data_IF_776921914495
#
_entry.id   IF_776921914495
#
_cell.length_a   1.000
_cell.length_b   1.000
_cell.length_c   1.000
_cell.angle_alpha   90.00
_cell.angle_beta   90.00
_cell.angle_gamma   90.00
#
_symmetry.space_group_name_H-M   'P 1'
#
loop_
_entity.id
_entity.type
_entity.pdbx_description
1 polymer ?
#
# COMPACT_ATOMS: atom_id res chain seq x y z
N UNK A 1 2.11 -19.29 -1.15
CA UNK A 1 1.44 -18.11 -1.53
C UNK A 1 1.88 -17.24 -2.28
N UNK A 2 0.45 -17.30 -3.25
CA UNK A 2 0.86 -16.28 -4.56
C UNK A 2 0.72 -14.70 -4.24
N UNK A 3 1.19 -14.36 -5.54
CA UNK A 3 1.04 -12.69 -5.31
C UNK A 3 -0.89 -12.40 -4.94
N UNK A 4 -1.87 -13.25 -5.81
CA UNK A 4 -3.42 -13.06 -5.83
C UNK A 4 -3.54 -13.38 -4.31
N UNK A 5 -3.17 -14.38 -3.69
CA UNK A 5 -3.40 -15.39 -2.54
C UNK A 5 -3.14 -13.50 -1.26
N UNK A 6 -1.93 -12.87 -1.80
CA UNK A 6 -0.97 -12.23 -0.45
C UNK A 6 -2.43 -10.81 -0.23
N UNK A 7 -2.41 -10.54 -1.65
CA UNK A 7 -2.99 -9.14 -2.09
C UNK A 7 -4.72 -9.27 -0.66
N UNK A 8 -5.35 -10.47 -1.17
CA UNK A 8 -6.61 -11.10 -0.48
C UNK A 8 -6.60 -11.19 1.11
N UNK A 9 -5.46 -11.47 1.15
CA UNK A 9 -5.08 -11.46 2.62
C UNK A 9 -4.91 -10.31 3.31
N UNK A 10 -4.25 -9.26 2.70
CA UNK A 10 -3.60 -7.61 3.26
C UNK A 10 -5.42 -7.20 3.24
N UNK A 11 -5.91 -7.41 2.23
CA UNK A 11 -7.44 -6.83 2.13
C UNK A 11 -8.79 -7.48 3.44
N UNK A 12 -8.54 -8.51 3.11
CA UNK A 12 -8.91 -9.01 4.39
C UNK A 12 -8.70 -8.31 5.91
N UNK A 13 -7.66 -7.81 6.30
CA UNK A 13 -7.33 -6.90 7.48
C UNK A 13 -7.31 -5.35 6.94
N UNK A 14 -8.55 -4.75 6.13
CA UNK A 14 -8.20 -3.68 5.75
C UNK A 14 -7.32 -2.94 5.04
N UNK A 15 -6.56 -3.19 4.38
CA UNK A 15 -5.06 -2.84 4.07
C UNK A 15 -5.27 -2.97 2.29
N UNK A 16 -5.37 -1.47 1.98
CA UNK A 16 -6.11 -1.08 0.56
C UNK A 16 -4.51 -1.13 -0.17
N UNK A 17 -3.30 -0.70 0.39
CA UNK A 17 -2.08 -1.31 -0.46
C UNK A 17 -1.10 -1.35 0.64
N UNK A 18 -0.13 -2.55 -0.41
CA UNK A 18 1.20 -3.22 0.02
C UNK A 18 2.31 -2.41 -0.24
N UNK A 19 3.66 -2.05 0.42
CA UNK A 19 4.34 -1.19 0.29
C UNK A 19 5.31 -2.65 0.26
N UNK A 20 6.15 -3.11 -1.26
CA UNK A 20 7.15 -3.65 -1.11
C UNK A 20 8.83 -3.50 -1.61
N UNK A 21 9.40 -4.10 -0.28
CA UNK A 21 10.54 -3.90 -0.19
C UNK A 21 11.53 -5.14 -1.12
N UNK A 22 12.25 -5.18 -1.50
CA UNK A 22 13.66 -6.54 -1.87
C UNK A 22 14.56 -5.58 -0.87
N UNK A 23 15.04 -6.94 -0.18
CA UNK A 23 15.72 -7.15 1.00
C UNK A 23 17.30 -7.20 0.64
N UNK A 24 18.60 -6.47 0.54
CA UNK A 24 20.04 -7.25 0.36
C UNK A 24 20.64 -7.70 1.42
N UNK A 25 21.58 -8.32 1.39
CA UNK A 25 22.43 -9.09 2.15
C UNK A 25 22.33 -8.53 3.42
N UNK A 26 22.61 -6.80 3.63
CA UNK A 26 23.40 -5.96 4.04
C UNK A 26 22.79 -5.59 5.51
N UNK A 27 21.01 -5.77 4.84
CA UNK A 27 20.04 -4.80 5.89
C UNK A 27 19.85 -5.17 7.22
N UNK A 28 21.46 -6.42 7.67
CA UNK A 28 20.30 -7.03 9.15
C UNK A 28 22.27 -7.34 10.08
N UNK A 29 23.06 -6.57 9.87
CA UNK A 29 24.14 -6.97 10.83
C UNK A 29 23.51 -6.14 12.42
N UNK A 30 22.55 -6.25 12.47
CA UNK A 30 21.79 -5.65 13.93
C UNK A 30 20.06 -5.67 13.56
N UNK A 31 19.88 -6.89 12.99
CA UNK A 31 18.37 -7.02 12.79
C UNK A 31 17.30 -5.82 12.56
N UNK A 32 17.62 -5.07 11.98
CA UNK A 32 16.98 -3.67 11.67
C UNK A 32 17.41 -3.77 9.82
N UNK A 33 15.78 -2.98 9.47
CA UNK A 33 16.17 -3.07 8.19
C UNK A 33 15.32 -1.25 7.85
N UNK A 34 16.26 -1.28 6.65
CA UNK A 34 16.75 -0.07 6.13
C UNK A 34 15.02 0.39 5.79
N UNK A 35 14.23 1.25 5.95
CA UNK A 35 13.31 1.39 5.18
C UNK A 35 13.27 3.12 4.53
N UNK A 36 14.47 3.97 4.25
CA UNK A 36 14.65 5.11 3.82
C UNK A 36 15.62 6.07 4.74
N UNK A 37 16.16 7.07 2.90
CA UNK A 37 16.98 8.16 3.62
C UNK A 37 15.83 9.63 4.11
N UNK A 38 15.03 9.71 4.51
CA UNK A 38 13.93 10.40 4.55
C UNK A 38 13.16 9.90 5.61
N UNK A 39 12.81 10.95 6.08
CA UNK A 39 11.31 10.56 7.26
C UNK A 39 9.73 10.66 6.52
N UNK A 40 9.62 10.44 5.25
CA UNK A 40 8.43 10.22 4.41
C UNK A 40 7.83 9.48 4.43
N UNK A 41 8.65 7.98 5.12
CA UNK A 41 8.37 6.72 5.44
C UNK A 41 7.08 6.69 6.45
N UNK A 42 7.14 8.21 7.64
CA UNK A 42 6.23 7.83 8.16
C UNK A 42 4.74 8.33 7.60
N UNK A 43 5.11 9.15 6.81
CA UNK A 43 3.37 9.27 6.34
C UNK A 43 2.45 8.16 5.32
N UNK A 44 3.41 7.03 5.40
CA UNK A 44 2.32 5.58 4.56
C UNK A 44 2.83 4.66 5.97
N UNK A 45 3.26 4.83 6.80
CA UNK A 45 3.34 3.69 8.29
C UNK A 45 2.92 4.66 9.48
N UNK A 46 1.78 4.71 10.41
CA UNK A 46 1.68 5.30 11.43
C UNK A 46 2.47 5.16 12.61
N UNK A 47 2.37 5.90 13.50
CA UNK A 47 3.59 5.60 14.98
C UNK A 47 2.71 6.10 16.12
N UNK A 48 2.74 5.59 17.15
CA UNK A 48 1.74 5.18 17.91
C UNK A 48 2.56 6.89 19.20
N UNK A 49 3.95 6.65 19.11
CA UNK A 49 4.62 7.49 20.20
C UNK A 49 6.10 7.74 19.79
N UNK A 50 6.48 8.83 20.09
CA UNK A 50 8.10 8.65 19.80
C UNK A 50 9.18 9.33 20.79
N UNK A 51 10.29 8.47 21.35
CA UNK A 51 10.84 8.69 22.74
C UNK A 51 12.48 8.58 22.07
N UNK A 52 13.22 9.56 23.05
CA UNK A 52 14.89 9.19 23.03
C UNK A 52 15.10 8.70 23.07
N UNK A 53 16.08 7.64 22.49
CA UNK A 53 16.82 6.37 23.03
C UNK A 53 17.88 6.42 23.73
N UNK A 54 18.04 6.43 24.23
CA UNK A 54 19.21 6.99 25.64
C UNK A 54 20.06 5.58 25.90
N UNK A 55 19.95 4.70 25.28
CA UNK A 55 20.84 3.66 25.06
C UNK A 55 21.89 3.57 23.65
N UNK A 56 21.72 4.99 23.06
CA UNK A 56 22.54 5.08 21.92
C UNK A 56 23.99 5.75 22.20
N UNK A 57 24.83 5.44 21.77
CA UNK A 57 26.11 6.15 21.51
C UNK A 57 25.87 7.68 21.37
N UNK A 58 25.82 8.82 22.58
CA UNK A 58 25.96 9.92 22.61
C UNK A 58 26.32 10.66 21.29
N UNK A 59 27.05 10.20 20.09
CA UNK A 59 27.49 11.14 19.33
C UNK A 59 26.73 10.44 18.22
N UNK A 60 25.40 9.77 17.85
CA UNK A 60 24.36 9.80 17.09
C UNK A 60 22.92 9.85 17.80
N UNK A 61 22.17 10.95 17.96
CA UNK A 61 21.02 11.28 18.73
C UNK A 61 20.15 10.41 17.45
N UNK A 62 19.17 9.30 18.32
CA UNK A 62 18.16 8.61 17.58
C UNK A 62 17.04 8.57 18.41
N UNK A 63 16.07 8.52 18.38
CA UNK A 63 14.29 7.82 18.68
C UNK A 63 13.97 6.94 18.09
N UNK A 64 13.44 6.62 19.28
CA UNK A 64 12.06 5.42 18.77
C UNK A 64 10.70 5.77 18.43
N UNK A 65 10.43 4.80 17.48
CA UNK A 65 8.72 5.36 17.14
C UNK A 65 8.35 4.26 17.44
N UNK A 66 7.18 4.15 18.22
CA UNK A 66 6.38 2.43 18.83
C UNK A 66 5.32 2.72 17.34
N UNK A 67 5.09 1.42 16.99
CA UNK A 67 4.19 0.94 15.77
C UNK A 67 3.20 -0.47 16.28
N UNK A 68 1.86 -0.01 15.99
CA UNK A 68 1.10 -1.48 16.30
C UNK A 68 1.33 -2.11 15.07
N UNK A 69 2.60 -3.44 15.13
CA UNK A 69 2.74 -4.42 14.09
C UNK A 69 2.54 -5.67 14.32
N UNK A 70 1.88 -6.18 12.99
CA UNK A 70 1.83 -7.66 13.69
C UNK A 70 2.61 -8.39 12.30
N UNK A 71 2.86 -9.50 12.23
CA UNK A 71 3.21 -10.42 11.26
C UNK A 71 2.11 -11.65 10.62
N UNK A 72 2.08 -11.45 9.42
CA UNK A 72 0.98 -12.39 9.14
C UNK A 72 1.73 -13.33 8.33
N UNK A 73 1.18 -14.80 9.13
CA UNK A 73 1.58 -16.26 8.03
C UNK A 73 1.09 -16.39 7.33
N UNK A 74 1.57 -17.83 6.87
CA UNK A 74 0.82 -18.07 5.42
C UNK A 74 -0.38 -19.22 5.89
N UNK A 75 -0.56 -19.27 7.38
CA UNK A 75 -2.04 -19.69 8.00
C UNK A 75 -3.02 -18.65 7.35
N UNK A 76 -3.01 -17.46 7.02
CA UNK A 76 -3.74 -16.65 7.04
C UNK A 76 -3.70 -15.50 8.28
N UNK A 77 -3.18 -15.80 9.32
CA UNK A 77 -3.36 -15.34 10.56
C UNK A 77 -1.98 -13.93 11.20
N UNK A 78 -3.01 -12.99 12.15
CA UNK A 78 -1.84 -12.28 11.87
C UNK A 78 -1.38 -12.16 13.28
N UNK A 79 0.17 -12.21 13.73
CA UNK A 79 0.60 -12.68 14.97
C UNK A 79 1.36 -10.98 15.28
N UNK A 80 1.02 -10.50 16.55
CA UNK A 80 1.09 -9.21 17.09
C UNK A 80 2.52 -9.67 17.44
N UNK A 81 3.56 -8.25 17.52
CA UNK A 81 4.90 -8.01 17.69
C UNK A 81 5.11 -6.67 18.36
N UNK A 82 5.01 -6.88 19.64
CA UNK A 82 4.84 -5.98 20.90
C UNK A 82 5.96 -4.72 21.15
N UNK A 83 7.40 -5.66 20.51
CA UNK A 83 8.51 -4.77 20.31
C UNK A 83 9.10 -4.03 18.96
N UNK A 84 7.94 -4.30 18.24
CA UNK A 84 8.14 -3.74 16.61
C UNK A 84 8.19 -2.05 17.11
N UNK A 85 8.81 -1.51 16.20
CA UNK A 85 9.51 0.17 16.53
C UNK A 85 10.25 0.36 14.70
N UNK A 86 9.93 1.93 14.73
CA UNK A 86 10.94 2.08 14.30
C UNK A 86 12.23 2.88 14.62
N UNK A 87 13.29 3.02 14.12
CA UNK A 87 14.24 3.76 14.74
C UNK A 87 14.86 5.57 13.73
N UNK A 88 14.90 6.44 14.38
CA UNK A 88 14.76 7.71 13.94
C UNK A 88 16.13 7.86 13.37
N UNK A 89 16.95 8.52 12.54
CA UNK A 89 18.14 9.08 13.04
C UNK A 89 18.29 10.59 12.13
N UNK A 90 17.98 11.64 13.43
CA UNK A 90 17.92 13.08 12.53
C UNK A 90 19.14 13.40 11.53
N UNK A 91 20.26 13.11 12.21
CA UNK A 91 21.50 13.72 11.63
C UNK A 91 21.54 13.02 10.42
N UNK A 92 21.20 11.95 9.87
CA UNK A 92 21.14 11.77 8.83
C UNK A 92 20.17 11.18 8.53
N UNK A 93 18.90 11.68 8.09
CA UNK A 93 17.62 11.52 8.09
C UNK A 93 17.44 10.27 7.48
N UNK A 94 17.15 8.92 8.55
CA UNK A 94 16.73 7.49 7.75
C UNK A 94 16.06 7.16 8.66
N UNK A 95 15.42 5.88 8.50
CA UNK A 95 14.43 5.02 9.50
C UNK A 95 14.60 3.40 9.10
N UNK A 96 15.34 3.45 10.47
CA UNK A 96 14.85 1.42 10.61
C UNK A 96 13.89 0.73 11.03
N UNK A 97 13.75 0.18 10.32
CA UNK A 97 12.55 -1.13 11.17
C UNK A 97 13.32 -2.04 11.87
N UNK A 98 13.03 -1.97 13.58
CA UNK A 98 13.84 -2.76 14.06
C UNK A 98 12.67 -3.82 15.54
N UNK A 99 12.97 -4.77 15.92
CA UNK A 99 12.34 -5.27 17.19
C UNK A 99 10.95 -6.09 16.23
N UNK A 100 11.36 -6.50 14.95
CA UNK A 100 10.34 -6.69 14.44
C UNK A 100 10.01 -8.52 14.54
N UNK A 101 11.24 -9.02 15.54
CA UNK A 101 11.00 -10.51 15.87
C UNK A 101 10.25 -10.52 17.35
N UNK A 102 11.06 -9.44 18.13
CA UNK A 102 10.85 -9.53 19.73
C UNK A 102 9.59 -10.06 20.09
N UNK A 103 9.08 -11.11 21.03
CA UNK A 103 7.96 -11.67 21.69
C UNK A 103 6.74 -11.84 20.51
N UNK A 104 7.37 -11.94 19.24
CA UNK A 104 6.51 -12.82 18.31
C UNK A 104 6.12 -13.48 18.55
N UNK A 105 5.14 -14.69 19.13
CA UNK A 105 4.92 -16.27 18.99
C UNK A 105 5.02 -16.74 17.89
N UNK A 106 4.80 -16.08 16.36
CA UNK A 106 5.03 -17.09 15.08
C UNK A 106 5.94 -15.74 14.10
N UNK A 107 7.32 -15.06 14.64
CA UNK A 107 7.81 -14.64 14.00
C UNK A 107 8.63 -15.31 12.72
N UNK A 108 8.63 -15.04 11.32
CA UNK A 108 9.10 -15.67 10.74
C UNK A 108 11.09 -15.00 10.47
N UNK A 109 11.12 -15.75 11.84
CA UNK A 109 13.00 -15.43 11.98
C UNK A 109 14.04 -16.26 11.08
N UNK A 110 13.34 -17.43 10.71
CA UNK A 110 14.07 -18.01 9.36
C UNK A 110 14.73 -17.32 8.19
N UNK A 111 13.44 -16.25 8.03
CA UNK A 111 13.76 -15.17 7.06
C UNK A 111 14.07 -14.25 7.69
N UNK A 112 14.22 -13.62 8.05
CA UNK A 112 14.24 -12.42 8.70
C UNK A 112 15.40 -12.21 9.39
N UNK A 113 16.51 -13.38 9.52
CA UNK A 113 17.64 -13.05 9.98
C UNK A 113 18.97 -13.96 9.04
N UNK A 114 18.30 -14.85 8.06
CA UNK A 114 19.29 -14.84 7.00
C UNK A 114 19.63 -13.36 6.62
N UNK A 115 21.20 -13.58 5.54
CA UNK A 115 21.71 -12.67 4.94
C UNK A 115 21.60 -13.04 3.36
N UNK A 116 20.27 -13.88 2.71
CA UNK A 116 20.52 -14.03 2.14
C UNK A 116 19.27 -12.89 1.09
N UNK A 117 20.06 -12.17 -0.10
CA UNK A 117 19.53 -11.36 -0.99
C UNK A 117 18.48 -11.57 -1.38
N UNK A 118 17.49 -10.51 -2.30
CA UNK A 118 15.92 -10.81 -2.77
C UNK A 118 15.19 -11.46 -2.41
N UNK A 119 15.15 -11.56 -0.73
CA UNK A 119 13.97 -11.81 -0.07
C UNK A 119 13.03 -10.62 -0.16
N UNK A 120 11.89 -10.90 -0.04
CA UNK A 120 10.69 -9.35 -0.45
C UNK A 120 10.08 -9.63 1.01
N UNK A 121 10.35 -8.05 1.61
CA UNK A 121 8.85 -7.57 2.86
C UNK A 121 7.78 -6.87 2.21
N UNK A 122 6.84 -7.54 2.41
CA UNK A 122 5.67 -6.39 2.35
C UNK A 122 4.94 -6.22 3.46
N UNK A 123 5.18 -4.69 3.84
CA UNK A 123 4.32 -4.11 4.58
C UNK A 123 3.04 -3.51 4.13
N UNK A 124 2.40 -3.06 4.81
CA UNK A 124 1.08 -2.52 4.87
C UNK A 124 0.12 -1.80 5.75
N UNK A 125 -0.30 -0.62 5.80
CA UNK A 125 -1.30 -0.16 7.18
C UNK A 125 -2.65 -0.47 6.71
N UNK A 126 -3.73 -0.89 7.88
CA UNK A 126 -5.13 -0.15 7.35
C UNK A 126 -5.53 0.65 8.24
N UNK A 127 -6.57 0.63 8.18
CA UNK A 127 -7.74 1.95 8.61
C UNK A 127 -7.12 2.08 10.23
N UNK A 128 -7.35 1.05 11.03
CA UNK A 128 -7.19 1.22 12.59
C UNK A 128 -5.73 1.64 12.63
N UNK A 129 -4.95 1.86 11.77
CA UNK A 129 -3.24 2.45 12.38
C UNK A 129 -2.34 0.58 12.26
N UNK A 130 -2.66 0.04 12.11
CA UNK A 130 -2.32 -1.18 12.09
C UNK A 130 -1.28 -1.86 10.99
N UNK A 131 -0.02 -2.03 11.23
CA UNK A 131 1.16 -2.20 10.28
C UNK A 131 0.92 -3.84 10.29
N UNK A 132 0.74 -4.28 8.93
CA UNK A 132 0.92 -5.93 8.55
C UNK A 132 1.99 -6.20 7.63
N UNK A 133 3.18 -7.03 8.30
CA UNK A 133 4.17 -7.49 7.18
C UNK A 133 4.17 -8.78 6.90
N UNK A 134 4.63 -9.28 5.67
CA UNK A 134 4.84 -10.60 5.54
C UNK A 134 6.24 -10.38 4.88
N UNK A 135 6.80 -11.58 4.91
CA UNK A 135 8.43 -11.72 4.19
C UNK A 135 8.01 -12.94 3.72
N UNK A 136 8.59 -13.21 2.24
CA UNK A 136 8.92 -14.23 1.52
C UNK A 136 10.87 -14.45 1.04
N UNK A 137 10.93 -15.83 0.82
CA UNK A 137 12.48 -15.97 0.57
C UNK A 137 12.43 -15.70 -0.57
N UNK A 138 13.96 -15.81 -1.36
CA UNK A 138 14.06 -15.33 -2.75
C UNK A 138 13.50 -15.68 -4.09
N UNK A 139 13.54 -17.18 -3.77
CA UNK A 139 13.16 -18.43 -4.52
C UNK A 139 11.64 -18.80 -4.50
N UNK A 140 11.06 -18.69 -3.88
CA UNK A 140 9.54 -18.78 -3.69
C UNK A 140 8.93 -18.21 -4.93
N UNK A 141 7.43 -18.50 -4.92
CA UNK A 141 7.06 -18.77 -6.10
C UNK A 141 6.38 -16.86 -5.94
N UNK A 142 6.28 -16.54 -4.91
CA UNK A 142 5.75 -15.47 -4.69
C UNK A 142 6.72 -14.11 -5.23
N UNK A 143 8.24 -14.57 -5.11
CA UNK A 143 8.90 -13.64 -5.49
C UNK A 143 9.03 -13.71 -7.14
N UNK A 144 9.57 -15.11 -7.40
CA UNK A 144 9.18 -15.08 -8.45
C UNK A 144 7.81 -13.99 -9.63
N UNK A 145 7.05 -13.89 -9.26
CA UNK A 145 5.93 -13.82 -9.75
C UNK A 145 5.75 -12.21 -9.58
N UNK A 146 6.31 -11.70 -8.51
CA UNK A 146 6.67 -10.25 -7.93
C UNK A 146 7.64 -9.81 -8.88
N UNK A 147 8.73 -10.45 -9.25
CA UNK A 147 9.60 -9.75 -9.99
C UNK A 147 9.35 -10.23 -11.66
N UNK A 148 8.74 -10.91 -11.95
CA UNK A 148 8.02 -11.39 -13.19
C UNK A 148 7.51 -9.34 -13.46
N UNK A 149 6.03 -9.27 -12.38
CA UNK A 149 5.32 -8.72 -12.40
C UNK A 149 5.74 -7.16 -11.51
N UNK A 150 7.00 -6.62 -11.60
CA UNK A 150 7.23 -5.54 -10.61
C UNK A 150 6.40 -4.48 -10.69
N UNK A 151 5.87 -4.45 -9.88
CA UNK A 151 5.20 -2.52 -10.03
C UNK A 151 5.87 -1.35 -10.61
N UNK A 152 5.49 -0.42 -11.08
CA UNK A 152 6.09 0.41 -11.61
C UNK A 152 5.71 1.85 -10.75
N UNK A 153 4.52 1.94 -10.04
CA UNK A 153 4.88 2.88 -8.62
C UNK A 153 5.52 2.37 -7.51
N UNK A 154 6.39 3.92 -7.24
CA UNK A 154 6.77 3.07 -6.17
C UNK A 154 6.98 4.66 -4.99
N UNK A 155 7.31 4.31 -4.04
CA UNK A 155 7.17 5.18 -2.97
C UNK A 155 8.44 5.36 -2.39
N UNK A 156 9.33 6.08 -2.41
CA UNK A 156 10.63 5.74 -1.83
C UNK A 156 11.32 4.56 -2.47
N UNK A 157 12.03 3.82 -1.45
CA UNK A 157 12.28 2.39 -1.89
C UNK A 157 11.47 1.68 -1.85
N UNK A 158 9.88 1.74 -2.08
CA UNK A 158 9.07 0.59 -1.65
C UNK A 158 8.44 0.63 -3.05
N UNK A 159 7.95 -0.34 -4.09
CA UNK A 159 7.23 -0.73 -4.53
C UNK A 159 5.71 -0.75 -3.97
N UNK A 160 4.77 -0.29 -5.06
CA UNK A 160 3.10 0.12 -4.28
C UNK A 160 2.22 -1.42 -5.22
N UNK A 161 1.79 -1.67 -4.24
CA UNK A 161 0.87 -3.04 -5.21
C UNK A 161 -0.21 -2.64 -4.11
N UNK A 162 -1.30 -2.26 -5.27
CA UNK A 162 -2.94 -2.21 -4.77
C UNK A 162 -3.30 -3.93 -4.52
N UNK A 163 -3.96 -3.77 -3.51
CA UNK A 163 -4.83 -4.93 -3.32
C UNK A 163 -6.07 -5.30 -3.83
N UNK A 164 -6.69 -4.21 -3.72
CA UNK A 164 -7.98 -4.04 -4.98
C UNK A 164 -7.42 -3.90 -6.16
N UNK A 165 -8.07 -5.17 -6.98
CA UNK A 165 -8.04 -4.67 -8.52
C UNK A 165 -9.11 -3.54 -8.76
N UNK A 166 -8.50 -2.08 -8.36
CA UNK A 166 -9.12 -0.88 -8.95
C UNK A 166 -8.34 -2.05 -10.70
N UNK A 167 -9.24 -1.55 -11.41
CA UNK A 167 -8.95 -1.53 -12.90
C UNK A 167 -7.94 -0.23 -12.98
N UNK A 168 -6.70 -1.23 -13.03
CA UNK A 168 -5.54 -0.49 -13.01
C UNK A 168 -5.12 0.30 -14.90
N UNK A 169 -5.95 0.83 -15.02
CA UNK A 169 -6.34 1.48 -16.54
C UNK A 169 -7.78 2.49 -16.47
N UNK A 170 -7.58 3.32 -14.80
CA UNK A 170 -8.71 4.40 -14.64
C UNK A 170 -8.30 5.07 -16.85
N UNK A 171 -7.69 5.47 -16.89
CA UNK A 171 -6.88 6.13 -18.26
C UNK A 171 -7.73 4.73 -19.18
N UNK A 172 -7.01 4.16 -19.43
CA UNK A 172 -7.71 2.91 -20.61
C UNK A 172 -9.04 2.72 -20.77
N UNK A 173 -9.31 2.60 -19.43
CA UNK A 173 -11.24 2.26 -19.29
C UNK A 173 -11.85 3.19 -19.74
N UNK A 174 -11.06 4.62 -19.07
CA UNK A 174 -12.20 5.52 -19.65
C UNK A 174 -12.08 5.97 -21.06
N UNK A 175 -10.54 5.45 -21.83
CA UNK A 175 -10.89 5.85 -22.85
C UNK A 175 -11.71 4.90 -23.90
N UNK A 176 -11.69 3.69 -23.55
CA UNK A 176 -12.32 2.42 -23.77
C UNK A 176 -13.68 3.09 -23.88
N UNK A 177 -14.20 3.48 -22.51
CA UNK A 177 -15.85 3.82 -22.65
C UNK A 177 -15.89 5.58 -22.99
N UNK A 178 -15.11 6.12 -23.27
CA UNK A 178 -15.34 6.91 -24.47
C UNK A 178 -15.55 6.61 -25.65
N UNK A 179 -14.87 5.80 -26.09
CA UNK A 179 -14.69 5.03 -27.58
C UNK A 179 -16.18 4.42 -27.24
N UNK A 180 -16.64 3.61 -26.63
CA UNK A 180 -17.77 3.05 -26.54
C UNK A 180 -18.86 4.67 -27.10
N UNK A 181 -19.04 5.13 -26.17
CA UNK A 181 -19.81 6.43 -26.47
C UNK A 181 -19.73 7.38 -27.86
N UNK A 182 -18.30 7.64 -28.39
CA UNK A 182 -18.35 8.19 -29.49
C UNK A 182 -18.98 7.30 -30.41
N UNK A 183 -18.86 5.80 -30.43
CA UNK A 183 -19.34 4.67 -31.31
C UNK A 183 -20.99 4.62 -31.43
N UNK A 184 -21.43 5.35 -30.59
CA UNK A 184 -23.12 5.41 -30.43
C UNK A 184 -23.47 6.27 -31.20
N UNK A 185 -22.69 7.16 -32.02
CA UNK A 185 -23.17 8.33 -32.89
C UNK A 185 -24.05 9.78 -32.18
N UNK A 186 -24.94 9.58 -32.68
CA UNK A 186 -26.05 10.68 -32.28
C UNK A 186 -27.68 9.66 -31.32
N UNK A 187 -27.38 10.19 -30.46
CA UNK A 187 -28.30 9.52 -29.48
C UNK A 187 -29.30 10.36 -28.61
N UNK A 188 -30.49 10.13 -28.03
CA UNK A 188 -31.46 10.70 -27.74
C UNK A 188 -30.81 11.12 -26.19
N UNK A 189 -30.71 12.52 -26.16
CA UNK A 189 -30.62 13.51 -24.99
C UNK A 189 -31.34 12.72 -23.44
N UNK A 190 -30.32 12.66 -22.53
CA UNK A 190 -30.71 11.89 -21.50
C UNK A 190 -29.60 12.75 -20.10
N UNK A 191 -30.35 12.44 -18.56
CA UNK A 191 -29.45 12.51 -17.82
C UNK A 191 -29.34 11.44 -16.54
N UNK A 192 -29.18 11.35 -15.80
CA UNK A 192 -29.77 11.00 -14.42
C UNK A 192 -29.60 11.70 -13.66
N UNK A 193 -31.23 11.15 -12.00
CA UNK A 193 -31.23 11.70 -11.34
C UNK A 193 -30.42 11.02 -10.29
N UNK A 194 -31.14 11.90 -8.84
CA UNK A 194 -30.08 11.49 -7.65
C UNK A 194 -30.03 9.97 -7.21
N UNK A 195 -31.26 9.22 -7.94
CA UNK A 195 -30.93 7.58 -7.57
C UNK A 195 -30.94 6.78 -8.66
N UNK A 196 -29.86 7.48 -9.75
CA UNK A 196 -29.40 6.70 -11.15
C UNK A 196 -30.27 6.10 -12.30
N UNK A 197 -31.53 6.52 -12.18
CA UNK A 197 -32.70 6.61 -13.55
C UNK A 197 -32.17 7.26 -14.44
N UNK A 198 -32.63 6.66 -15.42
CA UNK A 198 -32.58 7.71 -17.22
C UNK A 198 -33.19 8.77 -16.97
N UNK A 199 -33.27 9.84 -17.10
CA UNK A 199 -34.54 10.65 -17.20
C UNK A 199 -34.62 11.48 -18.48
N UNK A 200 -35.47 12.21 -19.07
CA UNK A 200 -35.34 12.38 -20.91
C UNK A 200 -34.33 14.12 -20.46
N UNK A 201 -33.32 14.89 -21.02
CA UNK A 201 -33.00 15.99 -20.91
C UNK A 201 -33.40 16.74 -22.49
N UNK A 202 -33.96 18.63 -21.97
CA UNK A 202 -34.41 19.44 -22.93
C UNK A 202 -33.86 20.75 -22.62
N UNK A 203 -32.74 20.49 -22.02
CA UNK A 203 -32.28 22.27 -21.72
C UNK A 203 -30.65 21.67 -22.93
N UNK A 204 -30.39 23.23 -22.76
CA UNK A 204 -29.33 23.76 -23.65
C UNK A 204 -27.94 22.68 -23.39
N UNK A 205 -27.46 22.49 -22.01
CA UNK A 205 -26.69 21.76 -21.37
C UNK A 205 -26.63 19.98 -21.76
N UNK A 206 -27.62 19.88 -22.28
CA UNK A 206 -28.19 18.23 -22.52
C UNK A 206 -26.76 17.74 -22.44
N UNK A 207 -26.07 18.08 -23.54
CA UNK A 207 -24.92 16.86 -23.75
C UNK A 207 -23.93 16.96 -22.98
N UNK A 208 -23.58 17.29 -22.15
CA UNK A 208 -22.38 17.48 -20.96
C UNK A 208 -23.58 16.13 -20.13
N UNK A 209 -25.09 16.44 -19.70
CA UNK A 209 -25.60 16.18 -18.98
C UNK A 209 -26.08 14.68 -19.94
N UNK A 210 -25.71 14.51 -20.73
CA UNK A 210 -25.38 13.23 -22.08
C UNK A 210 -24.83 12.27 -21.81
N UNK A 211 -23.33 12.85 -21.66
CA UNK A 211 -21.84 12.16 -21.34
C UNK A 211 -21.97 11.92 -20.34
N UNK A 212 -22.46 12.48 -19.12
CA UNK A 212 -22.22 12.08 -17.66
C UNK A 212 -22.96 11.17 -17.20
N UNK A 213 -24.48 10.77 -18.10
CA UNK A 213 -25.45 9.79 -18.27
C UNK A 213 -24.92 8.04 -18.55
N UNK A 214 -24.22 8.86 -19.37
CA UNK A 214 -23.14 7.35 -20.25
C UNK A 214 -21.93 6.99 -19.19
N UNK A 215 -21.48 7.66 -18.76
CA UNK A 215 -21.01 7.64 -17.90
C UNK A 215 -20.71 6.57 -16.18
N UNK A 216 -22.75 6.89 -15.95
CA UNK A 216 -22.80 6.62 -15.08
C UNK A 216 -22.65 7.57 -13.79
N UNK A 217 -22.39 8.85 -14.66
CA UNK A 217 -22.18 10.11 -12.95
C UNK A 217 -23.50 10.47 -12.64
N UNK A 218 -24.19 10.10 -11.62
CA UNK A 218 -25.40 11.18 -10.75
C UNK A 218 -24.63 11.89 -10.23
N UNK A 219 -25.89 13.24 -10.43
CA UNK A 219 -25.93 14.50 -9.68
C UNK A 219 -25.36 14.56 -8.52
N UNK A 220 -24.19 14.91 -7.96
CA UNK A 220 -23.56 15.64 -6.81
C UNK A 220 -23.01 16.67 -6.63
N UNK A 221 -24.00 17.07 -5.02
CA UNK A 221 -23.10 18.33 -4.47
C UNK A 221 -22.19 18.52 -4.16
N UNK A 222 -20.89 17.74 -4.81
CA UNK A 222 -19.41 18.49 -4.16
C UNK A 222 -19.31 19.20 -5.41
N UNK A 223 -18.29 20.19 -4.82
CA UNK A 223 -17.76 21.09 -5.71
C UNK A 223 -16.53 20.98 -6.77
N UNK A 224 -16.24 21.15 -7.86
CA UNK A 224 -14.86 20.37 -8.52
C UNK A 224 -14.08 21.23 -7.65
N UNK A 225 -12.99 19.93 -7.32
CA UNK A 225 -11.55 20.29 -6.79
C UNK A 225 -10.77 21.15 -7.58
N UNK A 226 -10.79 22.45 -6.76
CA UNK A 226 -9.90 23.33 -7.77
C UNK A 226 -8.23 22.79 -7.78
#
# INVERSE_FOLDING_TARGET
>A
MTLSQLKKAFKDYGCDKIYAKILSSNDNSKNQVYLGGSFDVLNIFPISEISADSSGDWKRERFKAHINFSWLRDDGIIYPTPKAQFILYPKYPEVRFSGFLAKCRKAPSELMTTRQEGRILFLANNNQGKIIGYVTSHNSNLATEFNKNKPESKYGIFYIINTSERISNNKNSLLEELSRIHNLGWIKSKRLDREGNTINCNFSNCGGYTLEAELGITPNGFSAPK
#
